data_IF_336875148176
#
_entry.id   IF_336875148176
#
_cell.length_a   1.000
_cell.length_b   1.000
_cell.length_c   1.000
_cell.angle_alpha   90.00
_cell.angle_beta   90.00
_cell.angle_gamma   90.00
#
_symmetry.space_group_name_H-M   'P 1'
#
loop_
_entity.id
_entity.type
_entity.pdbx_description
1 polymer ?
#
# COMPACT_ATOMS: atom_id res chain seq x y z
N UNK A 1 2.48 3.29 -0.18
CA UNK A 1 3.69 3.31 0.33
C UNK A 1 3.65 2.06 1.00
N UNK A 2 4.63 0.96 0.64
CA UNK A 2 4.76 -0.43 1.77
C UNK A 2 6.07 -0.20 2.49
N UNK A 3 5.57 -0.48 3.92
CA UNK A 3 6.81 -0.99 4.73
C UNK A 3 7.00 -2.25 5.03
N UNK A 4 8.67 -2.66 5.35
CA UNK A 4 8.50 -3.80 5.87
C UNK A 4 8.04 -5.00 5.03
N UNK A 5 7.92 -4.69 3.88
CA UNK A 5 7.66 -6.31 2.91
C UNK A 5 8.83 -6.46 2.07
N UNK A 6 9.83 -7.71 2.29
CA UNK A 6 11.03 -7.65 1.31
C UNK A 6 10.45 -7.22 -0.04
N UNK A 7 11.67 -6.46 -1.02
CA UNK A 7 11.58 -6.32 -1.97
C UNK A 7 11.29 -7.11 -3.26
N UNK A 8 11.81 -8.23 -3.14
CA UNK A 8 11.53 -10.27 -3.65
C UNK A 8 10.07 -9.72 -3.63
N UNK A 9 9.03 -10.16 -2.55
CA UNK A 9 7.88 -10.23 -2.78
C UNK A 9 7.17 -9.13 -3.25
N UNK A 10 7.63 -7.69 -2.85
CA UNK A 10 6.78 -6.88 -3.85
C UNK A 10 6.79 -6.85 -5.02
N UNK A 11 8.66 -7.13 -6.09
CA UNK A 11 7.96 -7.45 -7.58
C UNK A 11 7.54 -8.75 -7.75
N UNK A 12 7.23 -9.80 -6.99
CA UNK A 12 6.25 -10.78 -7.18
C UNK A 12 4.92 -10.00 -7.60
N UNK A 13 4.51 -9.99 -7.06
CA UNK A 13 3.09 -9.04 -6.86
C UNK A 13 2.84 -7.95 -7.54
N UNK A 14 3.90 -6.80 -7.74
CA UNK A 14 3.48 -5.84 -8.38
C UNK A 14 2.58 -5.45 -9.78
N UNK A 15 2.78 -6.32 -10.71
CA UNK A 15 1.89 -6.68 -12.08
C UNK A 15 0.17 -6.75 -11.43
N UNK A 16 0.21 -7.52 -10.80
CA UNK A 16 -1.08 -7.58 -9.75
C UNK A 16 -1.41 -7.12 -8.95
N UNK A 17 -0.83 -6.63 -8.52
CA UNK A 17 -1.41 -4.86 -7.70
C UNK A 17 -2.23 -3.89 -8.69
N UNK A 18 -1.40 -3.92 -9.55
CA UNK A 18 -1.47 -2.88 -10.39
C UNK A 18 -2.85 -2.94 -10.97
N UNK A 19 -2.71 -4.21 -11.64
CA UNK A 19 -3.89 -4.58 -12.20
C UNK A 19 -5.24 -4.38 -11.86
N UNK A 20 -5.04 -5.02 -10.34
CA UNK A 20 -6.50 -5.35 -10.02
C UNK A 20 -6.98 -3.64 -8.96
N UNK A 21 -5.87 -2.92 -8.41
CA UNK A 21 -6.39 -1.55 -8.73
C UNK A 21 -6.98 -0.89 -9.24
N UNK A 22 -6.41 -0.69 -10.58
CA UNK A 22 -6.98 -0.04 -11.70
C UNK A 22 -8.43 -0.98 -12.32
N UNK A 23 -8.77 -2.00 -11.98
CA UNK A 23 -9.77 -3.03 -12.50
C UNK A 23 -11.05 -1.83 -11.28
N UNK A 24 -10.68 -2.28 -10.03
CA UNK A 24 -11.49 -1.72 -8.83
C UNK A 24 -11.99 -0.46 -8.73
N UNK A 25 -10.99 0.47 -8.59
CA UNK A 25 -11.00 1.87 -9.10
C UNK A 25 -11.27 2.58 -10.06
N UNK A 26 -11.49 1.96 -11.69
CA UNK A 26 -11.50 1.82 -12.39
C UNK A 26 -10.90 3.07 -13.37
N UNK A 27 -9.74 2.56 -13.24
CA UNK A 27 -8.91 4.40 -13.62
C UNK A 27 -7.59 3.64 -13.75
N UNK A 28 -6.35 4.46 -14.75
CA UNK A 28 -5.47 3.47 -15.44
C UNK A 28 -4.42 3.68 -14.61
N UNK A 29 -3.95 2.33 -14.74
CA UNK A 29 -2.35 2.24 -14.18
C UNK A 29 -1.38 2.98 -13.66
N UNK A 30 -1.22 4.13 -14.41
CA UNK A 30 -0.35 5.30 -14.20
C UNK A 30 -0.67 6.32 -13.49
N UNK A 31 -2.01 6.27 -13.12
CA UNK A 31 -2.13 7.07 -11.89
C UNK A 31 -1.58 6.36 -10.27
N UNK A 32 -1.58 5.15 -10.37
CA UNK A 32 -0.61 4.61 -8.79
C UNK A 32 0.76 4.44 -9.12
N UNK A 33 0.96 4.60 -7.83
CA UNK A 33 2.88 4.47 -7.69
C UNK A 33 3.04 3.91 -6.58
N UNK A 34 3.67 2.69 -6.73
CA UNK A 34 3.91 1.45 -5.46
C UNK A 34 5.42 2.17 -5.01
N UNK A 35 5.53 2.42 -3.92
CA UNK A 35 6.97 2.58 -3.35
C UNK A 35 7.29 2.03 -2.15
N UNK A 36 8.34 1.56 -2.15
CA UNK A 36 9.01 1.06 -0.54
C UNK A 36 9.78 1.99 0.19
N UNK A 37 10.16 1.73 1.46
CA UNK A 37 10.78 2.76 2.19
C UNK A 37 11.16 1.66 3.46
N UNK A 38 12.70 1.18 3.45
CA UNK A 38 13.02 0.66 4.51
C UNK A 38 13.01 0.99 5.68
N UNK A 39 12.46 0.33 7.19
CA UNK A 39 12.01 0.80 8.13
C UNK A 39 12.95 -0.53 9.17
N UNK A 40 13.59 0.77 10.24
CA UNK A 40 14.13 -0.54 10.74
C UNK A 40 13.07 -0.59 12.31
N UNK A 41 12.58 -1.38 12.72
CA UNK A 41 11.41 -1.61 13.98
C UNK A 41 12.55 -1.88 15.25
N UNK A 42 12.09 -1.22 16.44
CA UNK A 42 12.22 -1.22 17.85
C UNK A 42 11.27 -1.60 18.78
N UNK A 43 11.15 -3.01 18.96
CA UNK A 43 10.10 -3.22 19.83
C UNK A 43 10.88 -3.24 21.00
N UNK A 44 9.61 -2.89 22.31
CA UNK A 44 9.94 -2.52 23.31
C UNK A 44 10.45 -3.69 24.35
N UNK A 45 10.01 -4.69 23.84
CA UNK A 45 10.90 -6.33 24.19
C UNK A 45 11.51 -6.30 23.26
N UNK A 46 12.95 -7.09 23.91
CA UNK A 46 13.61 -7.09 23.11
C UNK A 46 13.66 -8.67 22.58
N UNK A 47 12.62 -9.78 23.15
CA UNK A 47 12.08 -11.14 22.89
C UNK A 47 11.02 -10.77 21.64
N UNK A 48 10.71 -9.70 21.88
CA UNK A 48 9.18 -9.51 20.51
C UNK A 48 10.35 -8.93 19.31
N UNK A 49 9.98 -10.21 18.20
CA UNK A 49 10.52 -10.37 17.11
C UNK A 49 9.39 -10.14 16.09
N UNK A 50 8.32 -9.87 16.37
CA UNK A 50 7.08 -9.98 15.01
C UNK A 50 7.25 -8.25 14.72
N UNK A 51 7.13 -8.58 13.33
CA UNK A 51 7.23 -7.53 12.28
C UNK A 51 5.85 -7.42 11.46
N UNK A 52 5.35 -6.13 11.75
CA UNK A 52 4.06 -6.18 11.26
C UNK A 52 3.84 -5.70 10.24
N UNK A 53 3.94 -5.73 8.22
CA UNK A 53 4.21 -4.87 7.42
C UNK A 53 3.23 -3.87 7.33
N UNK A 54 3.36 -2.78 7.00
CA UNK A 54 2.16 -1.64 6.73
C UNK A 54 2.37 -1.11 5.06
N UNK A 55 1.14 -1.03 4.73
CA UNK A 55 0.51 -0.17 3.78
C UNK A 55 0.12 0.60 3.93
N UNK A 56 0.36 2.18 3.73
CA UNK A 56 -0.35 3.53 3.13
C UNK A 56 -0.86 3.54 2.07
N UNK A 57 -2.30 3.69 2.00
CA UNK A 57 -2.77 4.40 0.59
C UNK A 57 -2.41 5.56 0.54
N UNK A 58 -2.37 6.57 0.06
CA UNK A 58 -2.71 7.75 0.07
C UNK A 58 -3.11 8.58 -1.48
N UNK A 59 -4.41 8.65 -1.26
CA UNK A 59 -5.18 9.19 -1.83
C UNK A 59 -6.33 10.21 -1.47
N UNK A 60 -7.42 11.00 -2.85
CA UNK A 60 -8.23 11.63 -2.39
C UNK A 60 -9.55 10.77 -1.52
N UNK A 61 -10.23 11.75 -1.19
CA UNK A 61 -10.84 10.92 -0.37
C UNK A 61 -12.23 10.08 -0.87
N UNK A 62 -12.28 8.63 -0.57
CA UNK A 62 -12.97 7.89 -1.15
C UNK A 62 -14.36 7.00 -0.22
N UNK A 63 -15.14 6.79 -1.46
CA UNK A 63 -16.47 6.16 0.06
C UNK A 63 -15.53 4.62 0.69
N UNK A 64 -15.99 4.33 2.36
CA UNK A 64 -15.44 3.67 3.38
C UNK A 64 -15.27 2.19 2.58
N UNK A 65 -16.57 2.16 1.77
CA UNK A 65 -16.50 0.30 0.76
C UNK A 65 -15.29 0.23 -0.09
N UNK A 66 -15.08 1.44 -0.85
CA UNK A 66 -14.46 1.42 -1.35
C UNK A 66 -12.34 1.01 -0.74
N UNK A 67 -12.61 1.83 0.44
CA UNK A 67 -11.21 1.92 0.89
C UNK A 67 -11.34 0.03 1.50
N UNK A 68 -11.90 -0.79 2.44
CA UNK A 68 -12.22 -2.02 2.36
C UNK A 68 -12.21 -2.64 1.45
N UNK A 69 -12.54 -2.46 0.39
CA UNK A 69 -12.13 -3.41 -0.84
C UNK A 69 -10.74 -3.53 -1.34
N UNK A 70 -10.39 -2.18 -1.54
CA UNK A 70 -8.70 -1.81 -1.98
C UNK A 70 -7.98 -2.91 -0.79
N UNK A 71 -8.30 -2.83 0.76
CA UNK A 71 -7.52 -2.79 1.72
C UNK A 71 -7.52 -4.58 1.53
N UNK A 72 -8.92 -5.37 1.41
CA UNK A 72 -8.92 -6.82 1.13
C UNK A 72 -7.90 -6.94 0.01
N UNK A 73 -8.23 -6.81 -0.97
CA UNK A 73 -7.54 -7.17 -2.22
C UNK A 73 -5.81 -6.48 -2.45
N UNK A 74 -5.29 -6.14 -1.37
CA UNK A 74 -3.86 -6.10 -1.05
C UNK A 74 -3.38 -6.87 -0.32
N UNK A 75 -4.71 -7.44 0.71
CA UNK A 75 -4.06 -8.30 1.77
C UNK A 75 -4.29 -9.54 0.75
N UNK A 76 -5.05 -9.92 0.02
CA UNK A 76 -5.37 -11.19 -1.02
C UNK A 76 -3.38 -11.77 -2.17
N UNK A 77 -3.34 -10.48 -2.58
CA UNK A 77 -2.53 -9.96 -3.21
C UNK A 77 -1.62 -10.38 -2.73
N UNK A 78 -0.73 -9.99 -1.67
CA UNK A 78 0.63 -10.39 -0.83
C UNK A 78 0.13 -11.92 0.16
N UNK A 79 -0.82 -12.71 0.30
CA UNK A 79 -1.28 -13.76 1.07
C UNK A 79 -0.20 -14.45 0.35
N UNK A 80 -0.09 -14.90 -0.81
CA UNK A 80 0.74 -16.31 -1.52
C UNK A 80 2.33 -16.07 -1.57
N UNK A 81 2.76 -14.98 -1.06
CA UNK A 81 3.72 -14.49 -0.95
C UNK A 81 4.67 -15.02 0.64
N UNK A 82 3.73 -15.74 1.29
CA UNK A 82 4.18 -15.79 2.73
C UNK A 82 3.87 -14.92 4.00
N UNK A 83 3.23 -13.74 3.59
CA UNK A 83 2.72 -12.68 4.55
C UNK A 83 1.67 -12.85 5.43
N UNK A 84 1.50 -13.13 6.92
CA UNK A 84 0.58 -14.35 7.30
C UNK A 84 -0.26 -12.80 7.74
N UNK A 85 0.35 -11.80 8.27
CA UNK A 85 -0.33 -10.15 9.13
C UNK A 85 0.18 -8.84 8.05
N UNK A 86 -0.76 -8.11 7.66
CA UNK A 86 -0.93 -6.81 7.15
C UNK A 86 -1.87 -6.19 7.77
N UNK A 87 -1.16 -4.82 7.82
CA UNK A 87 -1.98 -3.33 8.10
C UNK A 87 -2.12 -2.48 6.86
N UNK A 88 -3.29 -2.39 6.16
CA UNK A 88 -3.38 -1.57 5.93
C UNK A 88 -3.96 -0.39 6.31
N UNK A 89 -3.72 1.07 5.75
CA UNK A 89 -4.53 2.19 6.31
C UNK A 89 -4.52 3.69 4.98
N UNK A 90 -5.48 4.30 5.35
CA UNK A 90 -5.41 5.59 3.81
C UNK A 90 -5.17 7.19 4.47
N UNK A 91 -4.44 7.44 3.67
CA UNK A 91 -4.05 8.64 3.94
C UNK A 91 -5.50 9.43 3.27
N UNK A 92 -5.94 10.68 3.40
CA UNK A 92 -6.46 11.19 2.40
C UNK A 92 -5.95 12.60 2.96
N UNK A 93 -5.54 12.86 1.13
CA UNK A 93 -5.42 14.22 0.84
C UNK A 93 -6.64 15.09 0.20
N UNK A 94 -6.31 16.20 0.86
CA UNK A 94 -7.29 17.65 0.01
C UNK A 94 -6.85 18.14 -0.99
N UNK A 95 -8.09 18.38 -1.87
CA UNK A 95 -7.49 18.83 -3.20
C UNK A 95 -7.13 20.29 -3.15
N UNK A 96 -7.44 20.62 -2.36
CA UNK A 96 -7.08 22.19 -1.74
C UNK A 96 -5.80 22.17 -1.55
N UNK A 97 -4.70 20.97 -0.99
CA UNK A 97 -3.70 21.17 -0.37
C UNK A 97 -2.32 20.14 -1.30
N UNK A 98 -2.91 19.86 -2.53
CA UNK A 98 -2.44 19.28 -3.43
C UNK A 98 -1.93 19.89 -4.89
N UNK A 99 -0.58 20.01 -5.15
CA UNK A 99 -0.16 21.03 -6.17
C UNK A 99 0.81 20.16 -7.05
N UNK A 100 0.63 20.07 -8.44
CA UNK A 100 1.20 20.02 -9.23
C UNK A 100 2.32 21.07 -9.93
N UNK A 101 3.52 20.76 -10.00
CA UNK A 101 3.93 22.15 -10.48
C UNK A 101 4.84 21.40 -11.89
N UNK A 102 4.43 21.88 -12.89
CA UNK A 102 5.86 21.45 -13.84
C UNK A 102 6.11 21.98 -14.45
N UNK A 103 7.50 21.51 -15.05
CA UNK A 103 8.65 22.98 -15.76
C UNK A 103 8.80 23.80 -14.60
N UNK A 104 9.23 23.63 -13.53
CA UNK A 104 9.98 24.84 -12.39
C UNK A 104 11.52 24.42 -12.20
#
# INVERSE_FOLDING_TARGET
MIKGIPQKNILQVKDQLYDRLSDILNCPVDWFMIESVHTDYYPPNDSDKRHVPHICVRWFPRPAETCQLVAEVICEVFRPTGIGCLTVYFEEMQKNHYFSLGNI
#
